data_IF_464452897038
#
_entry.id   IF_464452897038
#
_cell.length_a   1.000
_cell.length_b   1.000
_cell.length_c   1.000
_cell.angle_alpha   90.00
_cell.angle_beta   90.00
_cell.angle_gamma   90.00
#
_symmetry.space_group_name_H-M   'P 1'
#
loop_
_entity.id
_entity.type
_entity.pdbx_description
1 polymer ?
#
# COMPACT_ATOMS: atom_id res chain seq x y z
N UNK A 1 -21.78 4.36 24.93
CA UNK A 1 -20.43 3.20 24.88
C UNK A 1 -19.32 4.45 25.37
N UNK A 2 -18.01 3.87 25.89
CA UNK A 2 -17.18 4.45 26.28
C UNK A 2 -15.73 3.89 25.14
N UNK A 3 -15.30 5.64 25.10
CA UNK A 3 -13.98 5.85 24.03
C UNK A 3 -12.78 4.88 24.82
N UNK A 4 -12.59 3.60 23.50
CA UNK A 4 -11.46 3.28 24.22
C UNK A 4 -10.46 3.89 24.30
N UNK A 5 -10.39 4.98 23.58
CA UNK A 5 -8.96 5.78 23.90
C UNK A 5 -8.50 6.57 25.50
N UNK A 6 -9.58 6.11 26.41
CA UNK A 6 -9.35 7.00 27.27
C UNK A 6 -8.88 8.52 27.49
N UNK A 7 -9.34 9.46 26.19
CA UNK A 7 -8.88 10.55 25.84
C UNK A 7 -7.48 10.91 25.09
N UNK A 8 -7.02 9.57 25.05
CA UNK A 8 -5.43 9.68 24.41
C UNK A 8 -5.65 9.91 22.74
N UNK A 9 -4.54 10.10 21.89
CA UNK A 9 -4.85 10.28 20.65
C UNK A 9 -4.26 8.67 20.41
N UNK A 10 -5.35 8.54 19.22
CA UNK A 10 -4.99 6.98 19.01
C UNK A 10 -4.78 7.12 17.25
N UNK A 11 -4.31 6.54 16.50
CA UNK A 11 -3.81 6.37 15.15
C UNK A 11 -4.63 5.12 14.27
N UNK A 12 -4.89 5.28 13.08
CA UNK A 12 -5.14 3.97 12.56
C UNK A 12 -4.53 3.23 11.80
N UNK A 13 -3.74 2.18 12.11
CA UNK A 13 -3.02 1.17 11.33
C UNK A 13 -3.26 0.66 10.48
N UNK A 14 -2.59 0.93 9.57
CA UNK A 14 -2.79 0.27 7.89
C UNK A 14 -1.14 -0.54 7.55
N UNK A 15 -1.64 -1.36 6.19
CA UNK A 15 -0.83 -1.99 5.81
C UNK A 15 -0.54 -1.87 4.36
N UNK A 16 0.50 -2.06 3.49
CA UNK A 16 0.47 -1.68 2.12
C UNK A 16 1.31 -2.32 1.45
N UNK A 17 1.49 -3.38 0.44
CA UNK A 17 2.14 -4.19 -0.16
C UNK A 17 2.03 -3.76 -1.58
N UNK A 18 3.53 -3.40 -2.31
CA UNK A 18 3.95 -3.32 -3.44
C UNK A 18 4.84 -4.35 -3.80
N UNK A 19 4.05 -4.86 -4.99
CA UNK A 19 4.25 -6.10 -5.21
C UNK A 19 5.76 -5.60 -6.78
N UNK A 20 6.70 -5.65 -6.91
CA UNK A 20 8.19 -5.27 -7.83
C UNK A 20 8.39 -6.61 -8.47
N UNK A 21 8.89 -6.27 -9.67
CA UNK A 21 9.62 -7.01 -10.96
C UNK A 21 10.78 -6.38 -11.57
N UNK A 22 11.58 -7.27 -11.81
CA UNK A 22 12.28 -6.62 -13.15
C UNK A 22 11.18 -6.81 -14.44
N UNK A 23 11.16 -5.92 -15.18
CA UNK A 23 11.04 -5.18 -16.36
C UNK A 23 11.27 -6.29 -17.20
N UNK A 24 10.13 -6.44 -18.18
CA UNK A 24 10.13 -7.56 -19.38
C UNK A 24 11.55 -7.47 -20.54
N UNK A 25 11.51 -5.97 -20.61
CA UNK A 25 12.69 -5.72 -21.62
C UNK A 25 14.38 -5.98 -21.24
N UNK A 26 14.43 -6.21 -20.42
CA UNK A 26 15.60 -6.54 -19.55
C UNK A 26 16.82 -5.05 -19.39
N UNK A 27 16.10 -4.42 -19.76
CA UNK A 27 16.68 -2.77 -19.42
C UNK A 27 17.06 -2.72 -18.24
N UNK A 28 16.36 -3.35 -16.79
CA UNK A 28 17.01 -3.22 -15.65
C UNK A 28 16.15 -2.34 -14.97
N UNK A 29 14.97 -1.15 -15.33
CA UNK A 29 13.89 -1.35 -14.80
C UNK A 29 13.37 -1.61 -13.78
N UNK A 30 12.58 -1.41 -12.74
CA UNK A 30 11.76 -2.49 -11.70
C UNK A 30 10.72 -1.63 -12.12
N UNK A 31 9.44 -2.53 -11.96
CA UNK A 31 8.22 -2.57 -12.15
C UNK A 31 7.85 -2.90 -10.54
N UNK A 32 6.19 -1.64 -10.32
CA UNK A 32 5.30 -2.04 -9.44
C UNK A 32 3.85 -2.18 -9.80
N UNK A 33 3.56 -2.91 -9.34
CA UNK A 33 1.79 -3.41 -9.41
C UNK A 33 1.01 -2.69 -8.98
N UNK A 34 0.40 -2.03 -9.52
CA UNK A 34 -1.06 -0.84 -9.16
C UNK A 34 -1.96 -1.14 -9.59
N UNK A 35 -3.27 -0.93 -8.47
CA UNK A 35 -4.55 -0.91 -8.71
C UNK A 35 -5.36 0.57 -9.19
N UNK A 36 -5.90 0.34 -10.12
CA UNK A 36 -7.00 1.67 -10.15
C UNK A 36 -8.29 1.42 -9.56
N UNK A 37 -8.52 2.15 -8.61
CA UNK A 37 -9.78 2.73 -7.66
C UNK A 37 -10.43 2.74 -7.84
N UNK A 38 -11.88 2.01 -7.43
CA UNK A 38 -13.39 2.77 -7.73
C UNK A 38 -14.00 2.29 -7.02
N UNK A 39 -15.26 3.18 -6.69
CA UNK A 39 -16.36 2.28 -5.80
C UNK A 39 -15.96 2.37 -4.40
N UNK A 40 -14.69 2.99 -3.58
CA UNK A 40 -14.12 3.12 -2.63
C UNK A 40 -14.48 4.30 -1.47
N UNK A 41 -15.46 4.99 -2.15
CA UNK A 41 -15.29 6.37 -1.28
C UNK A 41 -13.88 7.11 -0.58
N UNK A 42 -12.87 6.84 -1.18
CA UNK A 42 -11.76 7.43 -1.05
C UNK A 42 -10.91 7.62 -2.04
N UNK A 43 -10.43 8.03 -2.72
CA UNK A 43 -9.13 8.42 -3.84
C UNK A 43 -9.50 7.61 -4.90
N UNK A 44 -10.74 8.22 -5.45
CA UNK A 44 -11.11 6.43 -6.09
C UNK A 44 -10.35 7.49 -7.69
N UNK A 45 -10.38 6.89 -8.50
CA UNK A 45 -9.93 6.65 -9.97
C UNK A 45 -8.46 7.07 -9.57
N UNK A 46 -7.67 6.96 -8.68
CA UNK A 46 -6.60 6.73 -8.87
C UNK A 46 -5.78 5.74 -8.61
N UNK A 47 -4.50 5.47 -9.04
CA UNK A 47 -3.45 4.18 -8.77
C UNK A 47 -3.07 3.95 -7.77
N UNK A 48 -2.66 3.03 -6.91
CA UNK A 48 -2.83 2.49 -5.48
C UNK A 48 -2.16 1.41 -5.61
N UNK A 49 -1.22 1.02 -4.41
CA UNK A 49 -0.91 -0.25 -4.15
C UNK A 49 -1.56 -1.44 -4.46
N UNK A 50 -1.05 -2.20 -4.85
CA UNK A 50 -2.06 -3.73 -5.29
C UNK A 50 -2.67 -4.35 -3.98
N UNK A 51 -2.77 -3.83 -3.05
CA UNK A 51 -3.22 -4.73 -1.68
C UNK A 51 -2.91 -3.76 -0.49
N UNK A 52 -3.77 -3.26 0.16
CA UNK A 52 -3.77 -2.60 1.27
C UNK A 52 -5.08 -2.63 2.12
N UNK A 53 -5.03 -2.14 3.41
CA UNK A 53 -6.11 -2.45 3.97
C UNK A 53 -5.81 -2.30 5.93
N UNK A 54 -6.46 -1.78 6.80
CA UNK A 54 -6.31 -1.56 7.81
C UNK A 54 -5.64 -3.02 8.84
N UNK A 55 -4.91 -2.97 9.24
CA UNK A 55 -4.72 -3.94 10.66
C UNK A 55 -5.65 -3.71 11.53
N UNK A 56 -6.02 -5.08 11.67
CA UNK A 56 -6.95 -5.46 12.52
C UNK A 56 -6.47 -6.17 14.34
N UNK A 57 -7.66 -5.76 15.20
CA UNK A 57 -6.88 -6.16 16.53
C UNK A 57 -6.41 -7.60 16.53
N UNK A 58 -5.31 -7.97 17.15
CA UNK A 58 -4.52 -9.20 17.35
C UNK A 58 -3.78 -9.54 15.76
N UNK A 59 -3.67 -8.83 15.19
CA UNK A 59 -2.51 -8.84 14.07
C UNK A 59 -1.58 -8.16 14.14
N UNK A 60 -0.40 -8.43 13.26
CA UNK A 60 0.63 -7.64 12.75
C UNK A 60 0.48 -6.94 11.72
N UNK A 61 1.32 -5.96 11.19
CA UNK A 61 1.20 -5.24 9.88
C UNK A 61 1.58 -6.11 8.76
N UNK A 62 2.61 -7.42 9.44
CA UNK A 62 2.98 -8.31 8.21
C UNK A 62 1.76 -9.28 7.85
N UNK A 63 0.95 -9.96 9.26
CA UNK A 63 0.15 -10.46 8.79
C UNK A 63 -1.33 -9.99 8.44
N UNK A 64 -1.51 -8.89 8.75
CA UNK A 64 -2.71 -8.09 7.90
C UNK A 64 -1.99 -8.24 6.43
N UNK A 65 -0.97 -7.26 5.93
CA UNK A 65 -0.34 -7.10 4.63
C UNK A 65 -0.71 -9.05 4.05
N UNK A 66 -0.30 -10.03 4.63
CA UNK A 66 -0.57 -11.03 3.72
C UNK A 66 -1.74 -11.52 3.71
N UNK A 67 -2.49 -11.20 4.43
CA UNK A 67 -3.91 -11.04 4.28
C UNK A 67 -5.11 -10.79 3.32
N UNK A 68 -4.53 -9.43 3.41
CA UNK A 68 -4.95 -8.61 1.89
C UNK A 68 -4.11 -8.80 0.75
N UNK A 69 -3.27 -9.24 0.50
CA UNK A 69 -2.89 -9.82 -0.77
C UNK A 69 -3.47 -11.05 -1.13
N UNK A 70 -3.73 -11.96 -0.48
CA UNK A 70 -4.85 -12.81 -0.58
C UNK A 70 -6.19 -12.50 -0.70
N UNK A 71 -6.88 -11.52 -0.05
CA UNK A 71 -8.16 -11.56 -0.30
C UNK A 71 -8.30 -10.09 -1.50
N UNK A 72 -7.25 -9.34 -2.25
CA UNK A 72 -7.56 -8.33 -3.00
C UNK A 72 -6.75 -8.73 -4.30
N UNK A 73 -5.41 -9.46 -4.38
CA UNK A 73 -4.73 -10.14 -5.82
C UNK A 73 -4.71 -11.56 -6.16
N UNK A 74 -5.15 -12.34 -4.37
CA UNK A 74 -5.22 -13.90 -4.76
C UNK A 74 -3.84 -14.49 -4.96
N UNK A 75 -2.26 -13.63 -4.21
CA UNK A 75 -1.17 -14.28 -4.36
C UNK A 75 -0.62 -14.68 -2.61
N UNK A 76 0.11 -15.35 -2.54
CA UNK A 76 0.87 -15.37 -1.44
C UNK A 76 1.86 -16.25 -1.01
N UNK A 77 2.60 -16.57 -0.03
CA UNK A 77 4.21 -16.67 0.48
C UNK A 77 4.69 -16.23 0.16
N UNK A 78 4.39 -14.52 0.59
CA UNK A 78 5.21 -13.26 0.33
C UNK A 78 6.30 -13.52 0.81
N UNK A 79 7.46 -13.16 0.32
CA UNK A 79 8.70 -12.35 1.09
C UNK A 79 8.48 -11.11 0.90
N UNK A 80 8.47 -10.62 2.39
CA UNK A 80 7.99 -9.96 2.82
C UNK A 80 9.16 -8.84 2.76
N UNK A 81 9.89 -7.27 2.36
CA UNK A 81 10.32 -6.42 2.98
C UNK A 81 9.95 -5.14 3.48
N UNK A 82 10.48 -5.12 4.81
CA UNK A 82 10.07 -3.37 5.66
C UNK A 82 10.91 -2.25 4.44
N UNK A 83 9.33 -1.46 4.28
CA UNK A 83 10.63 -0.01 3.43
C UNK A 83 10.11 0.77 4.57
N UNK A 84 8.46 1.25 5.27
CA UNK A 84 8.83 2.54 6.14
C UNK A 84 7.36 2.41 6.92
N UNK A 85 7.38 2.70 7.89
CA UNK A 85 6.20 3.39 8.47
C UNK A 85 6.42 4.93 8.50
N UNK A 86 4.95 5.62 8.19
CA UNK A 86 4.57 6.57 7.62
C UNK A 86 3.62 6.88 8.59
N UNK A 87 3.55 8.33 9.72
CA UNK A 87 3.01 8.92 10.11
C UNK A 87 2.28 10.00 9.64
N UNK A 88 0.53 10.08 8.98
CA UNK A 88 0.08 10.76 8.35
C UNK A 88 -0.79 11.12 9.31
N UNK A 89 -1.17 12.27 8.41
CA UNK A 89 -2.52 12.91 9.02
C UNK A 89 -3.33 13.89 7.70
N UNK A 90 -4.47 13.99 7.57
CA UNK A 90 -4.92 15.11 7.09
C UNK A 90 -5.60 16.16 7.52
N UNK A 91 -5.60 16.61 9.22
CA UNK A 91 -6.12 17.11 9.57
C UNK A 91 -7.83 17.50 9.33
N UNK A 92 -8.24 16.14 9.44
CA UNK A 92 -9.65 15.92 9.20
C UNK A 92 -10.53 15.44 10.46
N UNK A 93 -10.41 13.59 9.36
CA UNK A 93 -11.62 13.44 10.90
C UNK A 93 -10.55 12.25 11.37
N UNK A 94 -11.02 11.91 12.93
CA UNK A 94 -10.28 10.47 13.37
C UNK A 94 -9.52 9.58 12.79
N UNK A 95 -10.59 8.97 11.35
CA UNK A 95 -10.26 7.99 10.30
C UNK A 95 -8.66 8.30 9.83
N UNK A 96 -8.68 9.74 9.42
CA UNK A 96 -7.34 10.25 8.61
C UNK A 96 -5.65 10.26 9.17
N UNK A 97 -6.07 10.30 10.65
CA UNK A 97 -5.06 9.80 11.64
C UNK A 97 -4.23 8.74 11.68
N UNK A 98 -3.37 8.65 10.73
CA UNK A 98 -2.82 7.13 9.98
C UNK A 98 -0.99 6.66 10.78
N UNK A 99 -1.07 5.20 11.20
CA UNK A 99 0.64 5.29 11.21
C UNK A 99 0.09 4.05 9.76
N UNK A 100 0.74 3.81 8.46
CA UNK A 100 0.51 3.66 7.55
C UNK A 100 2.39 2.70 7.40
N UNK A 101 2.53 1.24 7.36
CA UNK A 101 3.44 0.35 7.22
C UNK A 101 3.26 -0.09 6.03
N UNK A 102 4.61 0.28 5.50
CA UNK A 102 4.71 -0.47 3.65
C UNK A 102 5.51 -1.32 3.50
N UNK A 103 5.08 -2.41 2.94
CA UNK A 103 6.56 -3.59 2.38
C UNK A 103 6.32 -3.74 0.85
N UNK A 104 7.42 -4.20 0.25
CA UNK A 104 7.50 -4.45 -1.22
C UNK A 104 7.80 -6.36 -0.86
N UNK A 105 7.35 -6.75 -2.23
CA UNK A 105 7.95 -8.16 -1.89
C UNK A 105 8.31 -8.19 -3.42
N UNK A 106 9.51 -9.08 -3.78
CA UNK A 106 9.89 -9.65 -5.14
C UNK A 106 9.30 -11.16 -5.32
N UNK A 107 9.07 -11.88 -4.41
CA UNK A 107 8.73 -13.29 -4.67
C UNK A 107 7.49 -13.25 -3.76
N UNK A 108 6.78 -14.43 -4.83
CA UNK A 108 5.31 -14.55 -3.99
C UNK A 108 4.75 -15.68 -4.84
N UNK A 109 3.68 -16.67 -4.32
CA UNK A 109 3.21 -17.76 -5.07
C UNK A 109 1.77 -17.03 -5.58
N UNK A 110 1.18 -17.53 -6.90
CA UNK A 110 0.35 -17.34 -7.45
C UNK A 110 0.35 -16.04 -8.51
N UNK A 111 -0.45 -16.36 -9.39
CA UNK A 111 -0.55 -15.06 -10.47
C UNK A 111 -1.65 -13.43 -10.02
N UNK A 112 -0.96 -12.72 -9.75
CA UNK A 112 -1.70 -11.62 -9.45
C UNK A 112 -3.12 -11.36 -10.51
N UNK A 113 -4.04 -11.07 -9.49
CA UNK A 113 -5.54 -11.16 -10.14
C UNK A 113 -6.68 -10.02 -9.27
N UNK A 114 -7.50 -9.32 -10.33
CA UNK A 114 -8.44 -8.84 -9.72
C UNK A 114 -9.38 -9.56 -8.89
N UNK A 115 -9.69 -9.98 -7.63
CA UNK A 115 -10.39 -10.31 -6.89
C UNK A 115 -11.63 -10.08 -6.37
N UNK A 116 -11.35 -8.77 -6.18
CA UNK A 116 -13.17 -7.43 -5.91
C UNK A 116 -13.00 -6.60 -7.06
N UNK A 117 -13.65 -7.40 -7.88
CA UNK A 117 -13.91 -5.90 -9.33
C UNK A 117 -14.63 -4.74 -9.17
N UNK A 118 -14.96 -5.28 -8.14
CA UNK A 118 -16.14 -3.56 -7.84
C UNK A 118 -15.18 -2.93 -7.13
N UNK A 119 -14.30 -3.09 -6.73
CA UNK A 119 -13.36 -2.34 -5.90
C UNK A 119 -12.05 -1.66 -7.13
N UNK A 120 -11.82 -2.58 -7.70
CA UNK A 120 -10.58 -2.20 -8.43
C UNK A 120 -11.08 -2.31 -10.27
N UNK A 121 -10.92 -1.35 -10.79
CA UNK A 121 -11.31 -1.29 -12.05
C UNK A 121 -10.35 -1.91 -13.26
N UNK A 122 -8.60 -2.27 -12.83
CA UNK A 122 -7.66 -2.54 -13.26
C UNK A 122 -6.63 -2.65 -12.82
N UNK A 123 -6.03 -3.27 -12.88
CA UNK A 123 -4.56 -3.85 -12.55
C UNK A 123 -3.60 -3.89 -13.11
N UNK A 124 -2.46 -3.16 -12.87
CA UNK A 124 -1.21 -3.17 -14.28
C UNK A 124 0.28 -2.54 -13.66
N UNK A 125 1.01 -3.69 -14.33
CA UNK A 125 2.42 -3.24 -13.69
C UNK A 125 2.98 -2.35 -14.56
N UNK A 126 3.85 -1.50 -13.68
CA UNK A 126 3.66 0.07 -14.51
C UNK A 126 5.32 0.42 -13.90
N UNK A 127 6.51 0.89 -14.61
CA UNK A 127 7.62 1.29 -14.41
C UNK A 127 7.67 2.19 -12.93
N UNK A 128 8.97 1.81 -12.25
CA UNK A 128 9.03 3.05 -11.31
C UNK A 128 9.51 4.01 -11.47
N UNK A 129 10.19 4.68 -12.76
CA UNK A 129 10.55 5.89 -13.15
C UNK A 129 9.54 6.10 -14.26
N UNK A 130 8.51 5.83 -14.41
CA UNK A 130 7.39 6.22 -15.24
C UNK A 130 5.73 5.88 -14.57
N UNK A 131 5.57 6.15 -13.53
CA UNK A 131 4.30 6.09 -13.02
C UNK A 131 3.30 6.49 -13.51
N UNK A 132 1.93 6.08 -13.38
CA UNK A 132 0.48 6.23 -14.28
C UNK A 132 0.70 7.85 -13.29
N UNK A 133 -0.95 8.31 -13.64
CA UNK A 133 -1.24 9.36 -12.95
C UNK A 133 -3.07 9.56 -13.38
N UNK A 134 -3.30 10.06 -11.85
CA UNK A 134 -2.48 10.09 -10.74
C UNK A 134 -2.79 9.20 -9.70
N UNK A 135 -1.38 8.86 -8.87
CA UNK A 135 -1.15 7.82 -7.79
C UNK A 135 -1.78 8.71 -6.90
N UNK A 136 -2.04 7.77 -5.81
CA UNK A 136 -2.47 8.63 -4.46
C UNK A 136 -1.38 8.91 -3.63
N UNK A 137 -1.48 10.01 -3.63
CA UNK A 137 -0.25 10.89 -3.22
C UNK A 137 0.87 10.52 -2.15
N UNK A 138 0.08 9.79 -0.64
CA UNK A 138 1.30 9.57 0.31
C UNK A 138 1.86 8.32 -0.14
N UNK A 139 1.23 7.78 -1.27
CA UNK A 139 1.88 6.27 -1.80
C UNK A 139 2.75 6.44 -3.08
N UNK A 140 2.72 7.33 -3.58
CA UNK A 140 3.55 8.02 -3.98
C UNK A 140 4.93 8.28 -4.15
N UNK A 141 5.22 9.23 -2.76
CA UNK A 141 5.91 9.68 -2.12
C UNK A 141 7.05 8.58 -1.66
N UNK A 142 6.12 7.37 -1.31
CA UNK A 142 6.80 5.69 -0.61
C UNK A 142 7.52 5.34 -1.55
N UNK A 143 6.55 5.20 -3.19
CA UNK A 143 7.03 4.91 -4.40
C UNK A 143 8.42 5.71 -4.79
N UNK A 144 8.56 6.96 -4.92
CA UNK A 144 10.02 7.59 -4.99
C UNK A 144 11.13 7.31 -4.32
N UNK A 145 10.42 7.14 -3.49
CA UNK A 145 11.71 6.94 -2.49
C UNK A 145 12.32 5.03 -2.33
N UNK A 146 11.75 4.54 -2.90
CA UNK A 146 12.22 3.15 -3.79
C UNK A 146 12.81 3.08 -4.63
N UNK A 147 12.09 3.84 -5.70
CA UNK A 147 12.69 4.32 -6.83
C UNK A 147 14.27 4.92 -7.02
N UNK A 148 14.27 6.11 -5.71
CA UNK A 148 15.62 6.65 -5.32
C UNK A 148 16.54 5.98 -4.35
N UNK A 149 16.14 4.72 -3.71
CA UNK A 149 16.92 4.46 -2.62
C UNK A 149 17.38 4.94 -1.67
N UNK A 150 16.40 6.06 -1.25
CA UNK A 150 15.87 6.71 -0.38
C UNK A 150 15.09 6.98 1.27
N UNK A 151 14.80 5.39 1.03
CA UNK A 151 13.58 5.03 2.08
C UNK A 151 14.25 4.95 3.24
N UNK A 152 13.58 5.63 4.68
CA UNK A 152 14.23 5.80 5.57
C UNK A 152 12.52 5.09 6.29
N UNK A 153 13.33 4.44 7.84
CA UNK A 153 12.05 3.90 8.98
C UNK A 153 10.98 4.32 9.30
N UNK A 154 11.12 5.74 8.91
CA UNK A 154 10.02 6.67 9.86
C UNK A 154 9.93 7.56 9.03
N UNK A 155 8.70 7.85 7.88
CA UNK A 155 8.23 9.12 7.36
C UNK A 155 7.07 9.79 8.09
N UNK A 156 6.66 10.86 7.37
CA UNK A 156 5.73 11.60 7.57
C UNK A 156 5.08 11.98 6.58
N UNK A 157 3.68 12.39 6.35
CA UNK A 157 2.96 12.59 5.45
C UNK A 157 1.92 13.52 5.79
N UNK A 158 1.50 15.15 5.33
CA UNK A 158 0.56 16.08 5.49
C UNK A 158 0.98 17.01 6.99
N UNK A 159 1.79 17.16 7.66
CA UNK A 159 2.36 18.12 8.59
C UNK A 159 2.84 19.44 8.09
#
# INVERSE_FOLDING_TARGET
MTDPSHGRFVVVPAAYLFLLREGPDGSGGQEVLLQLRQNTGYMDDHWAAAAAGHVERGETAYAAVAREASEEIGVGHLFLQFVTSMQRTAHAEPIDERIDFFFTATSWSGEPRIVEPEKCAELRWCRLDDLPDPVVPHERAVLDGIRTGTSVPYTTFGF
#
